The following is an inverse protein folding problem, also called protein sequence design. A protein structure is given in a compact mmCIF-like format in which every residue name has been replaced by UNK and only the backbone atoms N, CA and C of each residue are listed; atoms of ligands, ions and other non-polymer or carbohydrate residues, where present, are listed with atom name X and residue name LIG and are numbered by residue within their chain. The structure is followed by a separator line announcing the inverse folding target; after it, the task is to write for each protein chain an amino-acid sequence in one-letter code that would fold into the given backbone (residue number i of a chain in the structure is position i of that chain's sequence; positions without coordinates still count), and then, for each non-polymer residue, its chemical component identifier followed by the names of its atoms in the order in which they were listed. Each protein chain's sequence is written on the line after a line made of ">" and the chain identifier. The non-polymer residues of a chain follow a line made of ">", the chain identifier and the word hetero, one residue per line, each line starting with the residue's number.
data_IF_653144447946
#
_entry.id   IF_653144447946
#
_cell.length_a   1.000
_cell.length_b   1.000
_cell.length_c   1.000
_cell.angle_alpha   90.00
_cell.angle_beta   90.00
_cell.angle_gamma   90.00
#
_symmetry.space_group_name_H-M   'P 1'
#
loop_
_entity.id
_entity.type
_entity.pdbx_description
1 polymer ?
#
# COMPACT_ATOMS: atom_id res chain seq x y z
N UNK A 1 -0.40 16.34 4.54
CA UNK A 1 -1.58 15.90 3.51
C UNK A 1 -2.06 14.72 3.84
N UNK A 2 -1.82 13.70 4.14
CA UNK A 2 -2.59 12.15 4.12
C UNK A 2 -3.99 12.69 5.25
N UNK A 3 -2.99 12.52 6.33
CA UNK A 3 -3.85 12.95 7.69
C UNK A 3 -5.22 13.14 7.72
N UNK A 4 -5.11 14.53 6.81
CA UNK A 4 -6.40 15.13 6.79
C UNK A 4 -7.69 13.93 5.87
N UNK A 5 -6.94 14.38 4.56
CA UNK A 5 -8.02 13.13 3.70
C UNK A 5 -8.00 11.76 4.59
N UNK A 6 -7.56 11.09 4.94
CA UNK A 6 -8.18 9.63 5.71
C UNK A 6 -9.11 9.96 6.52
N UNK A 7 -8.47 11.07 7.28
CA UNK A 7 -9.98 11.83 8.66
C UNK A 7 -11.02 11.28 8.17
N UNK A 8 -11.33 12.08 6.57
CA UNK A 8 -12.95 12.41 6.11
C UNK A 8 -13.37 10.61 5.77
N UNK A 9 -12.43 9.88 5.83
CA UNK A 9 -12.59 7.98 5.17
C UNK A 9 -13.10 7.54 6.31
N UNK A 10 -13.67 7.38 7.30
CA UNK A 10 -14.11 6.56 8.48
C UNK A 10 -14.72 5.33 8.14
N UNK A 11 -15.44 5.47 6.81
CA UNK A 11 -16.42 4.35 6.48
C UNK A 11 -15.23 3.56 5.34
N UNK A 12 -14.13 3.90 5.27
CA UNK A 12 -12.95 3.04 4.10
C UNK A 12 -13.04 1.63 4.23
N UNK A 13 -13.31 0.89 3.59
CA UNK A 13 -13.52 -1.14 3.54
C UNK A 13 -12.51 -1.72 2.91
N UNK A 14 -12.22 -0.71 1.72
CA UNK A 14 -11.05 -1.09 0.90
C UNK A 14 -9.83 -0.11 0.16
N UNK A 15 -8.85 -0.12 0.52
CA UNK A 15 -8.21 0.64 0.25
C UNK A 15 -7.28 0.15 -1.18
N UNK A 16 -6.83 0.50 -2.30
CA UNK A 16 -6.17 0.16 -3.54
C UNK A 16 -4.92 1.18 -3.30
N UNK A 17 -3.34 0.55 -3.76
CA UNK A 17 -2.60 1.20 -3.74
C UNK A 17 -1.96 0.89 -5.42
N UNK A 18 -1.79 1.73 -6.07
CA UNK A 18 -1.52 1.39 -7.24
C UNK A 18 -0.49 2.14 -7.58
N UNK A 19 0.90 1.60 -7.75
CA UNK A 19 2.25 2.91 -8.00
C UNK A 19 3.05 1.76 -8.60
N UNK A 20 3.11 2.37 -9.52
CA UNK A 20 4.20 2.08 -10.67
C UNK A 20 5.88 2.05 -10.11
N UNK A 21 6.11 3.45 -8.82
CA UNK A 21 7.10 3.46 -8.67
C UNK A 21 7.35 3.44 -6.65
N UNK A 22 8.17 3.23 -6.05
CA UNK A 22 7.82 2.71 -4.85
C UNK A 22 7.36 3.44 -3.82
N UNK A 23 6.20 3.34 -3.26
CA UNK A 23 5.36 4.63 -2.23
C UNK A 23 6.96 5.57 -1.76
N UNK A 24 6.52 6.66 -2.17
CA UNK A 24 7.29 7.75 -1.77
C UNK A 24 7.53 7.71 -0.01
N UNK A 25 8.65 8.23 0.82
CA UNK A 25 8.68 8.00 2.04
C UNK A 25 7.05 9.04 2.63
N UNK A 26 6.37 9.64 2.34
CA UNK A 26 5.42 10.75 2.45
C UNK A 26 4.55 9.94 2.72
N UNK A 27 4.57 8.41 2.23
CA UNK A 27 3.09 7.76 2.43
C UNK A 27 2.64 6.86 3.78
N UNK A 28 1.99 7.49 4.74
CA UNK A 28 2.43 6.72 5.92
C UNK A 28 1.20 5.49 6.69
N UNK A 29 1.80 4.48 6.77
CA UNK A 29 0.59 3.36 7.23
C UNK A 29 0.01 3.34 7.92
N UNK A 30 0.39 4.36 9.05
CA UNK A 30 0.08 4.61 10.71
C UNK A 30 -1.41 5.31 10.19
N UNK A 31 -0.89 6.88 9.88
CA UNK A 31 -2.40 7.33 9.33
C UNK A 31 -3.39 6.62 9.21
N UNK A 32 -3.12 6.02 7.70
CA UNK A 32 -4.02 4.75 7.61
C UNK A 32 -4.88 3.99 8.58
N UNK A 33 -4.13 3.45 9.67
CA UNK A 33 -4.48 2.71 10.42
C UNK A 33 -5.22 3.43 11.67
N UNK A 34 -4.77 4.57 11.62
CA UNK A 34 -5.39 5.33 13.21
C UNK A 34 -6.64 6.05 12.37
N UNK A 35 -6.90 6.52 11.39
CA UNK A 35 -8.05 6.89 10.52
C UNK A 35 -9.25 6.31 9.97
N UNK A 36 -8.56 4.98 9.25
CA UNK A 36 -10.02 4.24 8.62
C UNK A 36 -9.85 2.97 9.49
N UNK A 37 -10.59 2.69 10.88
CA UNK A 37 -10.51 1.90 11.73
C UNK A 37 -11.40 0.66 10.93
N UNK A 38 -11.94 0.94 9.54
CA UNK A 38 -13.05 -0.17 8.92
C UNK A 38 -12.19 -0.45 8.26
N UNK A 39 -11.18 -0.22 7.66
CA UNK A 39 -10.61 -0.73 6.28
C UNK A 39 -9.91 -2.27 6.74
N UNK A 40 -10.30 -3.05 5.94
CA UNK A 40 -10.73 -4.33 6.15
C UNK A 40 -9.47 -5.37 4.54
N UNK A 41 -9.70 -4.04 3.46
CA UNK A 41 -8.95 -5.34 2.12
C UNK A 41 -7.85 -4.00 1.71
N UNK A 42 -6.71 -4.51 1.63
CA UNK A 42 -5.99 -3.71 0.97
C UNK A 42 -5.14 -4.45 -0.73
N UNK A 43 -5.47 -3.52 -1.49
CA UNK A 43 -5.46 -3.98 -2.53
C UNK A 43 -3.63 -3.15 -2.70
N UNK A 44 -2.76 -3.93 -3.04
CA UNK A 44 -1.12 -3.72 -3.25
C UNK A 44 -0.81 -4.06 -4.86
N UNK A 45 -0.55 -3.12 -5.65
CA UNK A 45 -0.33 -3.17 -7.26
C UNK A 45 1.32 -2.35 -6.71
N UNK A 46 2.50 -3.36 -7.54
CA UNK A 46 3.71 -2.70 -7.66
C UNK A 46 4.25 -3.61 -6.68
N UNK A 47 5.94 -3.07 -6.57
CA UNK A 47 6.98 -4.01 -5.79
C UNK A 47 6.99 -3.74 -4.27
N UNK A 48 6.66 -5.13 -3.63
CA UNK A 48 6.69 -5.40 -2.03
C UNK A 48 7.79 -5.10 -1.61
N UNK A 49 8.33 -4.06 -1.36
CA UNK A 49 9.76 -4.08 -0.59
C UNK A 49 9.65 -4.30 1.15
N UNK A 50 10.32 -5.19 1.85
CA UNK A 50 10.24 -5.35 3.30
C UNK A 50 9.91 -4.43 3.83
N UNK A 51 10.43 -3.29 3.70
CA UNK A 51 9.93 -2.30 5.04
C UNK A 51 8.29 -2.39 4.69
N UNK A 52 7.82 -1.79 3.37
CA UNK A 52 6.44 -1.60 3.87
C UNK A 52 5.62 -2.72 3.57
N UNK A 53 5.99 -4.13 3.91
CA UNK A 53 5.58 -4.76 4.55
C UNK A 53 5.12 -5.02 6.15
N UNK A 54 6.34 -4.95 6.46
CA UNK A 54 6.29 -4.11 8.08
C UNK A 54 5.41 -3.40 8.86
N UNK A 55 5.74 -2.12 7.88
CA UNK A 55 4.54 -0.85 8.49
C UNK A 55 3.12 -1.23 7.62
N UNK A 56 2.64 -1.94 7.21
CA UNK A 56 1.03 -2.84 6.67
C UNK A 56 0.93 -3.52 8.06
N UNK A 57 1.91 -4.39 8.06
CA UNK A 57 1.34 -5.68 9.27
C UNK A 57 1.58 -4.84 10.65
N UNK A 58 2.15 -3.54 10.99
CA UNK A 58 2.88 -3.04 11.87
C UNK A 58 1.05 -1.90 12.04
N UNK A 59 0.54 -1.50 11.03
CA UNK A 59 -0.41 -0.64 11.21
C UNK A 59 -2.24 -0.94 10.72
N UNK A 60 -1.59 -1.71 9.91
CA UNK A 60 -3.19 -1.71 9.42
C UNK A 60 -3.76 -3.05 10.02
N UNK A 61 -3.88 -3.33 10.96
CA UNK A 61 -4.61 -4.68 11.97
C UNK A 61 -5.66 -5.07 11.68
N UNK A 62 -6.74 -4.43 10.96
CA UNK A 62 -8.09 -5.02 10.72
C UNK A 62 -7.97 -5.65 9.50
N UNK A 63 -6.71 -5.65 8.47
CA UNK A 63 -6.87 -6.00 7.42
C UNK A 63 -7.59 -7.38 7.87
N UNK A 64 -8.20 -7.93 6.99
CA UNK A 64 -9.01 -9.59 6.62
C UNK A 64 -8.33 -9.92 5.19
N UNK A 65 -8.14 -9.40 4.15
CA UNK A 65 -8.10 -9.44 2.95
C UNK A 65 -6.31 -8.79 2.06
N UNK A 66 -5.48 -9.25 2.27
CA UNK A 66 -4.44 -8.40 1.18
C UNK A 66 -4.22 -9.28 0.17
N UNK A 67 -4.57 -8.44 -0.90
CA UNK A 67 -4.36 -8.88 -2.50
C UNK A 67 -2.90 -7.85 -3.03
N UNK A 68 -2.18 -9.07 -3.58
CA UNK A 68 -0.79 -8.01 -3.99
C UNK A 68 -1.22 -8.35 -5.33
N UNK A 69 -0.60 -7.81 -6.48
CA UNK A 69 -0.36 -7.40 -8.50
C UNK A 69 1.23 -6.99 -7.76
N UNK A 70 1.76 -8.16 -8.31
CA UNK A 70 3.34 -7.77 -8.61
C UNK A 70 3.99 -7.51 -9.82
N UNK A 71 3.72 -5.98 -10.41
CA UNK A 71 4.41 -5.47 -11.52
C UNK A 71 5.67 -5.92 -11.61
N UNK A 72 6.01 -7.36 -11.53
CA UNK A 72 7.62 -7.69 -12.07
C UNK A 72 7.65 -8.36 -13.09
N UNK A 73 7.48 -7.74 -14.38
CA UNK A 73 8.13 -8.04 -15.96
C UNK A 73 8.54 -6.82 -16.17
N UNK A 74 9.94 -7.03 -15.53
CA UNK A 74 11.41 -6.15 -16.80
C UNK A 74 11.74 -7.39 -17.78
N UNK A 75 11.40 -7.19 -18.77
CA UNK A 75 11.77 -7.77 -20.05
C UNK A 75 13.45 -7.60 -20.03
N UNK A 76 13.88 -8.98 -20.29
CA UNK A 76 15.69 -8.88 -19.86
C UNK A 76 16.68 -7.86 -20.73
N UNK A 77 17.18 -6.87 -20.35
CA UNK A 77 18.09 -5.92 -21.56
C UNK A 77 18.30 -6.34 -22.75
N UNK A 78 17.99 -6.13 -23.71
CA UNK A 78 18.77 -6.58 -25.30
C UNK A 78 20.30 -6.59 -24.38
N UNK A 79 20.80 -7.69 -25.01
CA UNK A 79 22.28 -7.80 -24.76
C UNK A 79 22.85 -6.76 -25.80
N UNK A 80 23.69 -6.43 -25.17
CA UNK A 80 24.60 -5.32 -25.85
C UNK A 80 25.09 -5.92 -26.88
N UNK A 81 25.42 -5.45 -28.44
CA UNK A 81 26.24 -5.89 -29.15
C UNK A 81 27.73 -6.57 -29.46
#
# INVERSE_FOLDING_TARGET
>A
MWHFAFSKWKNLKTLLIAHDDPLTETFEFQVVGESCNNLTNLKYLGGLGKETVVEIVRYLKNIKRLSLQCANYRPPKPCDP
#
